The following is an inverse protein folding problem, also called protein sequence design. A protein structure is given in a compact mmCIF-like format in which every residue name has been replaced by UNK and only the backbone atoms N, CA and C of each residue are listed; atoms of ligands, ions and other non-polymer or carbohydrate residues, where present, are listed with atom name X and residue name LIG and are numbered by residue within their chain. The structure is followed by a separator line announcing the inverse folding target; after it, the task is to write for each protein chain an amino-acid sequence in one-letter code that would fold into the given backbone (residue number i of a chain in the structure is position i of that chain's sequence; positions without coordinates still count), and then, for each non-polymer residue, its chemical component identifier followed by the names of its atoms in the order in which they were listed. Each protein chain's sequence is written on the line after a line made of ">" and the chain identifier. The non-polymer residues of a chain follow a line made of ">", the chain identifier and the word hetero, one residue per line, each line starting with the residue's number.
data_IF_146827136838
#
_entry.id   IF_146827136838
#
_cell.length_a   1.000
_cell.length_b   1.000
_cell.length_c   1.000
_cell.angle_alpha   90.00
_cell.angle_beta   90.00
_cell.angle_gamma   90.00
#
_symmetry.space_group_name_H-M   'P 1'
#
loop_
_entity.id
_entity.type
_entity.pdbx_description
1 polymer ?
#
# COMPACT_ATOMS: atom_id res chain seq x y z
N UNK A 1 -8.63 -15.58 -6.45
CA UNK A 1 -8.15 -14.75 -7.05
C UNK A 1 -7.24 -13.26 -6.46
N UNK A 2 -6.86 -13.49 -4.39
CA UNK A 2 -6.29 -12.08 -4.11
C UNK A 2 -5.11 -11.76 -4.45
N UNK A 3 -4.04 -12.67 -5.06
CA UNK A 3 -2.51 -13.03 -5.16
C UNK A 3 -2.62 -11.63 -6.48
N UNK A 4 -3.68 -11.64 -7.10
CA UNK A 4 -3.42 -11.14 -8.67
C UNK A 4 -3.81 -9.56 -8.69
N UNK A 5 -4.67 -9.31 -7.48
CA UNK A 5 -4.83 -7.85 -7.61
C UNK A 5 -3.77 -7.17 -6.92
N UNK A 6 -3.13 -7.26 -5.87
CA UNK A 6 -1.81 -7.17 -5.22
C UNK A 6 -0.72 -6.32 -5.89
N UNK A 7 -0.74 -7.67 -7.01
CA UNK A 7 0.46 -6.88 -8.14
C UNK A 7 -0.25 -5.80 -9.43
N UNK A 8 -1.35 -5.64 -9.45
CA UNK A 8 -2.28 -5.07 -10.08
C UNK A 8 -2.11 -3.40 -9.61
N UNK A 9 -2.28 -3.27 -8.27
CA UNK A 9 -2.82 -2.37 -7.51
C UNK A 9 -1.08 -1.28 -7.35
N UNK A 10 -1.03 -0.40 -7.02
CA UNK A 10 -0.10 0.79 -7.23
C UNK A 10 -0.14 0.75 -5.60
N UNK A 11 0.56 0.51 -4.75
CA UNK A 11 1.17 0.50 -3.50
C UNK A 11 1.96 1.96 -2.81
N UNK A 12 2.55 2.30 -3.87
CA UNK A 12 3.40 3.89 -3.95
C UNK A 12 2.12 4.93 -4.40
N UNK A 13 1.45 4.64 -5.17
CA UNK A 13 0.10 5.43 -4.91
C UNK A 13 -0.70 5.41 -3.70
N UNK A 14 -1.09 4.13 -3.52
CA UNK A 14 -2.11 4.25 -2.42
C UNK A 14 -1.44 4.82 -1.31
N UNK A 15 -0.26 4.67 -0.55
CA UNK A 15 0.44 5.14 0.53
C UNK A 15 0.93 6.79 -0.06
N UNK A 16 0.55 7.33 -1.03
CA UNK A 16 1.03 8.60 -1.38
C UNK A 16 2.72 9.01 -1.57
N UNK A 17 3.64 7.99 -1.47
CA UNK A 17 4.64 8.19 -1.59
C UNK A 17 5.38 7.56 -3.13
N UNK A 18 6.47 8.24 -3.43
CA UNK A 18 7.00 8.07 -4.35
C UNK A 18 7.71 6.10 -4.36
N UNK A 19 8.19 5.82 -5.71
CA UNK A 19 8.51 4.29 -5.93
C UNK A 19 10.24 4.71 -5.32
N UNK A 20 10.72 5.69 -5.03
CA UNK A 20 12.02 5.83 -4.25
C UNK A 20 12.32 6.12 -2.87
N UNK A 21 10.48 6.48 -2.29
CA UNK A 21 10.29 6.34 -1.02
C UNK A 21 10.99 5.42 -0.11
N UNK A 22 12.16 6.05 0.91
CA UNK A 22 12.77 5.02 2.03
C UNK A 22 11.33 4.46 3.09
N UNK A 23 12.18 3.38 3.36
CA UNK A 23 10.85 2.64 4.39
C UNK A 23 11.01 3.48 5.47
N UNK A 24 11.27 4.55 6.16
CA UNK A 24 11.08 5.40 6.84
C UNK A 24 9.96 6.59 6.32
N UNK A 25 9.96 7.06 5.51
CA UNK A 25 8.95 8.31 4.46
C UNK A 25 7.41 7.13 4.38
N UNK A 26 7.89 5.75 3.81
CA UNK A 26 6.28 4.74 4.37
C UNK A 26 5.67 4.18 5.05
N UNK A 27 6.56 4.38 6.36
CA UNK A 27 5.87 4.27 7.61
C UNK A 27 5.45 5.71 8.52
N UNK A 28 6.08 6.25 8.14
CA UNK A 28 5.44 7.83 8.50
C UNK A 28 3.86 7.89 7.26
N UNK A 29 4.42 7.93 6.36
CA UNK A 29 2.56 8.32 5.43
C UNK A 29 1.58 7.16 6.01
N UNK A 30 1.89 6.10 6.19
CA UNK A 30 1.34 5.22 6.79
C UNK A 30 0.44 5.01 8.07
N UNK A 31 1.35 6.00 8.78
CA UNK A 31 0.99 6.23 10.43
C UNK A 31 0.15 7.78 10.25
N UNK A 32 0.12 8.60 9.12
CA UNK A 32 -0.66 9.60 8.99
C UNK A 32 -2.32 8.86 8.29
N UNK A 33 -1.79 8.18 7.41
CA UNK A 33 -3.27 7.86 6.72
C UNK A 33 -3.91 7.13 7.57
N UNK A 34 -3.01 6.02 8.22
CA UNK A 34 -4.04 5.13 9.42
C UNK A 34 -4.81 5.45 10.37
N UNK A 35 -4.34 6.65 10.91
CA UNK A 35 -5.15 7.67 11.47
C UNK A 35 -6.49 8.39 11.21
N UNK A 36 -6.15 8.89 9.58
CA UNK A 36 -6.75 9.79 8.89
C UNK A 36 -8.30 8.96 8.87
N UNK A 37 -7.86 7.54 8.25
CA UNK A 37 -8.70 6.48 7.70
C UNK A 37 -9.02 5.80 9.06
N UNK A 38 -8.71 6.08 10.31
CA UNK A 38 -8.76 5.34 11.08
C UNK A 38 -10.81 4.44 11.55
N UNK A 39 -11.03 3.09 11.22
CA UNK A 39 -12.01 3.07 11.87
C UNK A 39 -13.10 3.42 12.77
N UNK A 40 -12.25 3.84 14.08
CA UNK A 40 -13.18 4.66 15.11
C UNK A 40 -13.95 6.13 14.60
N UNK A 41 -12.92 6.80 13.85
CA UNK A 41 -13.53 8.23 13.44
C UNK A 41 -14.38 8.13 11.97
N UNK A 42 -14.26 6.55 11.70
CA UNK A 42 -14.89 7.01 10.25
C UNK A 42 -16.11 5.94 10.08
N UNK A 43 -16.71 5.59 11.15
CA UNK A 43 -17.45 4.33 11.68
C UNK A 43 -18.60 4.79 10.18
N UNK A 44 -18.73 3.17 9.51
CA UNK A 44 -19.88 3.38 8.74
C UNK A 44 -19.52 3.12 6.79
N UNK A 45 -18.15 4.19 6.92
CA UNK A 45 -18.25 4.34 5.34
C UNK A 45 -16.89 3.18 4.85
N UNK A 46 -17.46 2.29 4.10
CA UNK A 46 -16.85 1.51 3.50
C UNK A 46 -15.58 1.62 2.94
N UNK A 47 -16.05 2.91 1.90
CA UNK A 47 -14.87 3.29 1.46
C UNK A 47 -13.76 3.44 1.84
N UNK A 48 -13.45 4.32 3.18
CA UNK A 48 -12.65 4.62 4.21
C UNK A 48 -12.26 3.49 4.95
N UNK A 49 -12.88 2.57 4.95
CA UNK A 49 -12.44 0.93 5.34
C UNK A 49 -11.84 0.33 4.42
N UNK A 50 -12.14 0.26 3.31
CA UNK A 50 -11.47 -0.43 1.69
C UNK A 50 -10.29 0.40 1.59
N UNK A 51 -9.90 1.67 1.50
CA UNK A 51 -8.35 2.88 1.70
C UNK A 51 -7.74 2.14 3.11
N UNK A 52 -8.37 1.99 3.93
CA UNK A 52 -7.49 1.71 5.29
C UNK A 52 -6.44 0.23 4.87
N UNK A 53 -7.53 -0.62 4.74
CA UNK A 53 -6.73 -2.12 4.01
C UNK A 53 -6.25 -1.90 3.32
N UNK A 54 -6.07 -0.83 1.86
CA UNK A 54 -5.39 -1.18 0.84
C UNK A 54 -3.99 -0.33 1.27
N UNK A 55 -4.30 0.63 2.44
CA UNK A 55 -3.02 1.11 2.67
C UNK A 55 -2.14 0.16 3.72
N UNK A 56 -2.63 -0.45 4.53
CA UNK A 56 -1.98 -1.44 5.63
C UNK A 56 -1.62 -2.35 4.76
N UNK A 57 -2.34 -3.12 3.57
CA UNK A 57 -1.70 -4.06 2.70
C UNK A 57 -0.08 -3.19 1.90
N UNK A 58 -0.42 -1.96 1.78
CA UNK A 58 0.51 -1.35 0.99
C UNK A 58 1.95 -1.21 2.00
N UNK A 59 1.67 -0.77 3.41
CA UNK A 59 2.71 -0.57 4.03
C UNK A 59 3.48 -1.93 4.37
N UNK A 60 2.41 -3.16 4.53
CA UNK A 60 3.02 -4.45 5.22
C UNK A 60 3.99 -5.29 3.77
N UNK A 61 3.68 -5.16 2.45
CA UNK A 61 4.71 -4.97 1.26
C UNK A 61 5.79 -4.21 1.00
N UNK A 62 5.33 -2.81 1.28
CA UNK A 62 6.45 -2.17 0.61
C UNK A 62 7.53 -1.91 2.18
N UNK A 63 7.07 -2.30 3.40
CA UNK A 63 8.21 -1.91 4.34
C UNK A 63 9.02 -2.82 4.93
N UNK A 64 8.87 -4.21 4.18
CA UNK A 64 9.64 -5.53 4.07
C UNK A 64 10.61 -5.29 3.05
N UNK A 65 11.81 -5.07 2.78
CA UNK A 65 12.57 -5.08 1.46
C UNK A 65 12.51 -6.27 0.76
N UNK A 66 12.28 -7.23 0.96
CA UNK A 66 12.09 -8.56 0.36
C UNK A 66 10.92 -8.68 -0.46
N UNK A 67 9.59 -8.29 -0.08
CA UNK A 67 8.23 -8.33 -0.34
C UNK A 67 8.42 -7.28 -1.47
N UNK A 68 8.66 -5.75 -0.69
CA UNK A 68 9.13 -4.49 -1.73
C UNK A 68 9.94 -5.41 -2.94
N UNK A 69 10.95 -6.00 -2.93
CA UNK A 69 11.34 -6.48 -4.27
C UNK A 69 11.10 -7.62 -5.35
N UNK A 70 9.77 -8.33 -4.51
CA UNK A 70 8.90 -9.53 -5.31
C UNK A 70 8.10 -8.19 -5.63
N UNK A 71 7.31 -7.52 -5.11
CA UNK A 71 6.15 -6.85 -5.65
C UNK A 71 6.97 -5.98 -7.01
N UNK A 72 8.09 -5.21 -6.61
CA UNK A 72 8.79 -4.47 -7.75
C UNK A 72 8.97 -5.49 -9.11
N UNK A 73 9.04 -6.56 -8.68
CA UNK A 73 10.05 -7.53 -10.19
C UNK A 73 8.78 -7.83 -10.40
N UNK A 74 7.50 -8.70 -9.72
CA UNK A 74 6.47 -8.52 -10.58
C UNK A 74 5.41 -7.35 -11.16
N UNK A 75 5.60 -6.16 -10.78
CA UNK A 75 5.05 -5.04 -11.33
C UNK A 75 6.14 -5.00 -12.72
N UNK A 76 7.47 -5.09 -12.64
CA UNK A 76 7.90 -4.65 -13.75
C UNK A 76 7.69 -5.99 -14.91
N UNK A 77 7.62 -7.03 -14.48
CA UNK A 77 6.97 -7.89 -15.65
C UNK A 77 5.56 -8.04 -15.80
N UNK A 78 4.76 -7.50 -15.18
CA UNK A 78 3.05 -6.89 -15.48
C UNK A 78 3.79 -5.84 -16.71
N UNK A 79 4.34 -4.75 -16.46
CA UNK A 79 4.52 -3.76 -17.14
C UNK A 79 5.17 -3.80 -18.45
N UNK A 80 5.72 -5.01 -18.83
CA UNK A 80 6.40 -5.42 -20.11
C UNK A 80 5.46 -6.18 -20.84
N UNK A 81 4.46 -7.04 -20.46
CA UNK A 81 3.87 -7.68 -21.22
C UNK A 81 2.61 -7.00 -21.98
#
# INVERSE_FOLDING_TARGET
>A
MAAKDLYEKDFYKILGVQKNATSDEIKKKYRSLARELHPDKNKGDKKLEEEFKAVSEANDILSDEKKRAEYDDARAHIARG
#
